data_IF_156829508700
#
_entry.id   IF_156829508700
#
_cell.length_a   1.000
_cell.length_b   1.000
_cell.length_c   1.000
_cell.angle_alpha   90.00
_cell.angle_beta   90.00
_cell.angle_gamma   90.00
#
_symmetry.space_group_name_H-M   'P 1'
#
loop_
_entity.id
_entity.type
_entity.pdbx_description
1 polymer ?
#
# COMPACT_ATOMS: atom_id res chain seq x y z
N UNK A 1 56.30 -30.99 -1.58
CA UNK A 1 54.93 -30.50 -2.40
C UNK A 1 54.40 -29.81 -1.50
N UNK A 2 54.18 -28.46 -1.82
CA UNK A 2 53.64 -27.37 -1.06
C UNK A 2 52.38 -27.40 -2.15
N UNK A 3 51.51 -26.86 -0.36
CA UNK A 3 49.46 -26.72 -1.10
C UNK A 3 49.56 -25.53 -1.54
N UNK A 4 49.27 -24.97 -2.54
CA UNK A 4 48.74 -23.96 -3.16
C UNK A 4 47.36 -23.57 -2.59
N UNK A 5 47.12 -22.93 -2.02
CA UNK A 5 46.15 -22.00 -1.16
C UNK A 5 45.64 -21.24 -2.05
N UNK A 6 44.38 -21.91 -3.22
CA UNK A 6 43.44 -21.19 -3.98
C UNK A 6 42.72 -20.06 -3.12
N UNK A 7 43.45 -18.74 -3.45
CA UNK A 7 42.75 -17.50 -2.88
C UNK A 7 42.03 -17.71 -3.47
N UNK A 8 40.57 -17.67 -3.29
CA UNK A 8 39.26 -17.29 -3.73
C UNK A 8 39.07 -15.36 -3.77
N UNK A 9 39.35 -15.09 -5.12
CA UNK A 9 39.30 -13.39 -5.22
C UNK A 9 37.71 -13.72 -5.32
N UNK A 10 37.60 -12.99 -4.12
CA UNK A 10 36.02 -12.00 -4.28
C UNK A 10 36.03 -11.22 -5.22
N UNK A 11 35.80 -11.23 -6.40
CA UNK A 11 35.47 -10.14 -7.47
C UNK A 11 34.25 -9.23 -6.45
N UNK A 12 34.72 -8.30 -6.34
CA UNK A 12 33.49 -7.33 -5.30
C UNK A 12 32.68 -6.94 -7.02
N UNK A 13 31.66 -7.59 -7.14
CA UNK A 13 30.73 -6.59 -8.26
C UNK A 13 30.27 -4.99 -7.77
N UNK A 14 31.15 -3.92 -8.08
CA UNK A 14 30.52 -2.88 -7.89
C UNK A 14 29.18 -2.33 -8.77
N UNK A 15 27.94 -2.57 -7.68
CA UNK A 15 26.98 -2.04 -8.51
C UNK A 15 27.15 -0.58 -8.81
N UNK A 16 26.87 -0.53 -10.15
CA UNK A 16 27.25 0.98 -10.86
C UNK A 16 26.24 1.72 -10.18
N UNK A 17 26.86 3.18 -9.66
CA UNK A 17 25.77 3.67 -8.91
C UNK A 17 25.26 4.36 -10.00
N UNK A 18 24.09 5.35 -9.57
CA UNK A 18 22.59 5.58 -10.45
C UNK A 18 22.84 6.45 -11.05
N UNK A 19 22.91 6.69 -11.90
CA UNK A 19 22.61 7.91 -12.79
C UNK A 19 21.10 8.26 -12.75
N UNK A 20 20.86 9.44 -11.96
CA UNK A 20 19.44 9.39 -12.10
C UNK A 20 19.49 9.99 -13.61
N UNK A 21 18.00 9.98 -14.12
CA UNK A 21 16.71 10.90 -14.80
C UNK A 21 16.46 11.99 -14.59
N UNK A 22 16.23 13.12 -15.24
CA UNK A 22 15.71 14.41 -15.16
C UNK A 22 14.55 14.39 -13.84
N UNK A 23 13.62 13.31 -14.30
CA UNK A 23 12.09 12.63 -13.57
C UNK A 23 12.90 12.38 -12.06
N UNK A 24 13.55 11.72 -12.06
CA UNK A 24 14.10 11.50 -10.32
C UNK A 24 14.75 12.22 -10.00
N UNK A 25 15.53 13.16 -10.37
CA UNK A 25 16.44 14.20 -9.92
C UNK A 25 15.22 15.24 -9.34
N UNK A 26 14.21 15.61 -10.64
CA UNK A 26 13.34 16.58 -10.21
C UNK A 26 12.54 16.26 -9.19
N UNK A 27 11.91 14.61 -8.65
CA UNK A 27 11.46 14.31 -7.46
C UNK A 27 12.62 14.28 -6.02
N UNK A 28 13.60 13.81 -6.11
CA UNK A 28 14.61 13.95 -4.99
C UNK A 28 14.79 15.44 -4.66
N UNK A 29 14.83 16.72 -5.32
CA UNK A 29 15.32 17.75 -5.13
C UNK A 29 14.13 18.56 -4.71
N UNK A 30 13.03 18.25 -5.22
CA UNK A 30 11.65 18.56 -4.25
C UNK A 30 11.63 18.97 -2.52
N UNK A 31 11.44 20.21 -2.26
CA UNK A 31 10.73 20.24 -0.88
C UNK A 31 9.82 18.90 -0.20
N UNK A 32 10.35 18.47 0.50
CA UNK A 32 8.93 17.30 1.41
C UNK A 32 8.07 18.06 1.45
N UNK A 33 6.89 17.87 1.01
CA UNK A 33 5.09 18.73 1.75
C UNK A 33 5.00 17.95 3.35
N UNK A 34 4.89 16.57 3.30
CA UNK A 34 4.55 15.75 4.51
C UNK A 34 5.42 14.48 4.15
N UNK A 35 5.80 13.86 5.57
CA UNK A 35 6.11 12.67 5.93
C UNK A 35 5.01 11.23 6.39
N UNK A 36 4.90 10.46 5.77
CA UNK A 36 3.49 9.32 6.61
C UNK A 36 4.54 8.24 6.57
N UNK A 37 4.86 8.41 8.24
CA UNK A 37 5.44 7.30 8.55
C UNK A 37 5.01 5.73 9.53
N UNK A 38 4.74 4.70 8.53
CA UNK A 38 4.01 3.66 8.78
C UNK A 38 5.06 2.91 9.81
N UNK A 39 5.11 1.84 10.99
CA UNK A 39 5.68 1.40 11.60
C UNK A 39 5.61 0.41 12.54
N UNK A 40 5.84 -0.96 13.10
CA UNK A 40 5.51 -1.90 14.26
C UNK A 40 5.59 -1.18 15.29
N UNK A 41 6.58 -0.13 15.89
CA UNK A 41 7.18 0.09 16.49
C UNK A 41 6.39 1.63 17.41
N UNK A 42 5.35 2.34 16.29
CA UNK A 42 4.49 3.15 16.98
C UNK A 42 3.82 2.36 18.24
N UNK A 43 3.52 2.95 18.84
CA UNK A 43 2.22 2.60 20.19
C UNK A 43 2.69 1.67 20.58
N UNK A 44 3.09 1.57 22.12
CA UNK A 44 3.38 0.40 22.91
C UNK A 44 2.58 -0.26 23.34
N UNK A 45 0.87 0.25 23.44
CA UNK A 45 -0.72 -0.11 23.53
C UNK A 45 -1.11 -0.71 22.47
N UNK A 46 -0.59 -0.86 21.32
CA UNK A 46 -1.02 -1.41 19.96
C UNK A 46 -0.58 -2.67 19.95
N UNK A 47 0.44 -2.98 20.63
CA UNK A 47 1.67 -4.77 20.71
C UNK A 47 1.21 -5.48 21.49
N UNK A 48 0.00 -4.89 23.07
CA UNK A 48 -1.17 -5.84 23.70
C UNK A 48 -2.38 -6.15 23.02
N UNK A 49 -2.49 -5.54 22.22
CA UNK A 49 -3.86 -6.65 20.87
C UNK A 49 -3.53 -5.99 19.67
N UNK A 50 -2.19 -6.66 19.49
CA UNK A 50 -1.81 -7.19 18.17
C UNK A 50 -2.05 -8.09 16.92
N UNK A 51 -3.40 -8.47 17.80
CA UNK A 51 -4.48 -9.27 16.58
C UNK A 51 -5.65 -8.39 15.74
N UNK A 52 -6.04 -7.32 16.33
CA UNK A 52 -7.09 -6.56 15.85
C UNK A 52 -6.33 -5.11 15.00
N UNK A 53 -6.70 -5.61 13.97
CA UNK A 53 -6.44 -4.85 12.31
C UNK A 53 -6.62 -3.39 12.64
N UNK A 54 -8.15 -2.94 13.43
CA UNK A 54 -9.52 -2.48 13.68
C UNK A 54 -8.57 -1.02 14.54
N UNK A 55 -7.77 -1.14 15.01
CA UNK A 55 -6.93 -0.26 16.20
C UNK A 55 -6.77 1.26 15.64
N UNK A 56 -6.56 1.43 13.83
CA UNK A 56 -6.02 2.77 13.33
C UNK A 56 -6.96 2.91 12.52
N UNK A 57 -7.58 4.07 12.06
CA UNK A 57 -8.71 4.40 10.89
C UNK A 57 -7.58 5.48 10.60
N UNK A 58 -6.63 5.09 9.79
CA UNK A 58 -5.36 6.38 8.76
C UNK A 58 -6.05 6.18 7.88
N UNK A 59 -7.00 5.12 7.07
CA UNK A 59 -7.73 5.62 5.61
C UNK A 59 -8.51 6.64 5.73
N UNK A 60 -9.64 6.73 7.11
CA UNK A 60 -10.25 7.97 6.99
C UNK A 60 -9.50 9.38 7.29
N UNK A 61 -8.35 9.46 8.35
CA UNK A 61 -7.49 10.15 8.41
C UNK A 61 -6.72 11.34 7.79
N UNK A 62 -5.93 10.01 7.05
CA UNK A 62 -5.34 10.00 5.17
C UNK A 62 -5.91 11.12 4.01
N UNK A 63 -7.15 10.42 4.34
CA UNK A 63 -8.36 10.97 3.09
C UNK A 63 -8.99 12.42 3.59
N UNK A 64 -9.18 12.41 4.75
CA UNK A 64 -9.11 13.97 5.46
C UNK A 64 -8.12 14.67 4.73
N UNK A 65 -6.94 14.48 5.00
CA UNK A 65 -5.79 15.40 4.45
C UNK A 65 -5.78 15.67 3.11
N UNK A 66 -5.85 14.47 2.49
CA UNK A 66 -6.00 14.63 0.64
C UNK A 66 -7.07 15.41 -0.10
N UNK A 67 -8.75 15.12 0.76
CA UNK A 67 -9.52 16.21 0.55
C UNK A 67 -9.92 17.28 0.74
N UNK A 68 -9.32 17.70 2.14
CA UNK A 68 -9.36 19.26 2.81
C UNK A 68 -8.69 20.11 1.93
N UNK A 69 -7.56 19.77 1.53
CA UNK A 69 -6.83 20.85 0.87
C UNK A 69 -6.07 21.87 1.65
N UNK A 70 -6.00 20.90 2.44
CA UNK A 70 -5.09 21.77 3.32
C UNK A 70 -3.41 21.22 3.34
N UNK A 71 -2.48 21.77 4.11
CA UNK A 71 -1.13 22.20 4.54
C UNK A 71 -1.38 20.69 4.92
N UNK A 72 -0.74 19.01 3.82
CA UNK A 72 -0.45 18.31 4.64
C UNK A 72 0.50 18.03 5.70
N UNK A 73 0.31 17.32 6.95
CA UNK A 73 1.20 17.26 8.23
C UNK A 73 1.67 16.03 8.00
N UNK A 74 3.09 15.88 8.94
CA UNK A 74 3.58 14.74 8.91
C UNK A 74 2.76 14.01 9.90
N UNK A 75 2.50 12.66 9.47
CA UNK A 75 1.45 11.41 10.20
C UNK A 75 2.32 10.56 10.75
N UNK A 76 1.90 9.68 11.87
CA UNK A 76 3.10 8.66 12.00
C UNK A 76 1.77 7.89 12.45
N UNK A 77 1.66 6.09 11.71
CA UNK A 77 0.74 5.46 12.21
C UNK A 77 1.62 4.20 12.73
N UNK A 78 0.82 3.37 13.52
CA UNK A 78 0.90 1.99 13.62
C UNK A 78 0.07 0.98 13.07
N UNK A 79 1.08 0.29 12.13
CA UNK A 79 0.86 -0.92 11.44
C UNK A 79 1.41 -2.40 12.22
N UNK A 80 1.14 -2.18 13.81
CA UNK A 80 1.26 -3.42 14.18
C UNK A 80 2.08 -4.25 13.88
N UNK A 81 1.84 -5.79 14.13
CA UNK A 81 2.50 -6.49 13.54
C UNK A 81 2.31 -6.90 12.05
N UNK A 82 1.76 -6.38 11.15
CA UNK A 82 1.06 -6.29 10.19
C UNK A 82 1.17 -5.61 8.83
N UNK A 83 2.20 -6.39 7.76
CA UNK A 83 2.91 -5.89 7.35
C UNK A 83 2.00 -5.27 5.89
N UNK A 84 0.53 -5.79 6.12
CA UNK A 84 -0.14 -5.90 4.91
C UNK A 84 -1.07 -4.46 5.15
N UNK A 85 -1.17 -3.80 6.04
CA UNK A 85 -1.37 -2.19 6.94
C UNK A 85 -0.45 -1.34 5.91
N UNK A 86 0.97 -1.45 5.94
CA UNK A 86 1.88 -0.56 5.86
C UNK A 86 2.03 -0.57 3.68
N UNK A 87 1.07 -1.74 3.29
CA UNK A 87 1.50 -1.90 1.47
C UNK A 87 0.19 -1.13 1.14
N UNK A 88 -1.33 -1.44 1.86
CA UNK A 88 -2.30 -0.61 2.11
C UNK A 88 -1.98 0.60 2.11
N UNK A 89 -1.41 1.34 3.09
CA UNK A 89 -1.09 3.24 3.40
C UNK A 89 -0.73 3.40 2.38
N UNK A 90 0.46 2.43 1.76
CA UNK A 90 1.85 3.50 1.15
C UNK A 90 0.36 3.57 -0.78
N UNK A 91 -0.02 2.44 -0.77
CA UNK A 91 -0.94 2.39 -2.34
C UNK A 91 -2.32 3.69 -1.71
N UNK A 92 -3.13 3.83 -0.70
CA UNK A 92 -3.84 4.51 -0.38
C UNK A 92 -3.42 6.28 -0.57
N UNK A 93 -1.98 6.37 0.15
CA UNK A 93 -1.99 7.60 -0.55
C UNK A 93 -1.02 7.90 -1.93
N UNK A 94 -1.34 7.17 -2.29
CA UNK A 94 -1.10 6.96 -4.27
C UNK A 94 -2.39 7.33 -4.43
N UNK A 95 -3.25 6.86 -4.15
CA UNK A 95 -4.58 6.87 -5.06
C UNK A 95 -5.53 8.31 -4.76
N UNK A 96 -5.27 8.69 -3.28
CA UNK A 96 -5.31 10.10 -2.94
C UNK A 96 -4.72 10.98 -3.71
N UNK A 97 -3.55 10.87 -3.53
CA UNK A 97 -2.35 12.25 -4.58
C UNK A 97 -3.19 11.99 -5.94
N UNK A 98 -3.37 10.83 -6.60
CA UNK A 98 -4.27 10.49 -8.21
C UNK A 98 -5.48 11.50 -8.35
N UNK A 99 -6.23 11.44 -6.78
CA UNK A 99 -7.34 12.00 -6.78
C UNK A 99 -7.53 13.30 -6.54
N UNK A 100 -6.58 13.88 -5.76
CA UNK A 100 -6.35 15.22 -5.48
C UNK A 100 -5.71 16.17 -6.84
N UNK A 101 -4.97 15.00 -7.74
CA UNK A 101 -4.46 15.92 -8.98
C UNK A 101 -6.38 16.12 -10.00
N UNK A 102 -7.22 14.89 -10.11
CA UNK A 102 -8.22 14.82 -10.67
C UNK A 102 -8.96 16.28 -10.08
N UNK A 103 -9.00 16.20 -8.77
CA UNK A 103 -10.16 17.40 -7.92
C UNK A 103 -9.89 18.75 -8.55
N UNK A 104 -8.60 18.79 -8.50
CA UNK A 104 -7.71 20.42 -8.79
C UNK A 104 -8.48 20.56 -10.45
N UNK A 105 -7.92 19.60 -11.31
CA UNK A 105 -8.86 20.39 -12.84
C UNK A 105 -10.07 19.47 -12.85
N UNK A 106 -10.93 19.58 -12.00
CA UNK A 106 -12.41 19.86 -11.83
C UNK A 106 -12.56 20.93 -11.24
N UNK A 107 -12.15 20.91 -10.36
CA UNK A 107 -12.54 22.70 -10.18
C UNK A 107 -11.97 23.67 -10.73
N UNK A 108 -11.08 23.55 -11.85
CA UNK A 108 -10.49 24.15 -13.09
C UNK A 108 -11.75 24.48 -13.75
N UNK A 109 -12.04 23.28 -14.02
CA UNK A 109 -13.21 23.00 -15.29
C UNK A 109 -14.68 23.86 -15.05
N UNK A 110 -14.86 24.08 -13.28
CA UNK A 110 -15.82 24.54 -12.74
C UNK A 110 -15.96 25.96 -12.71
N UNK A 111 -14.44 27.20 -13.13
CA UNK A 111 -14.32 28.42 -13.32
C UNK A 111 -14.20 29.18 -12.01
N UNK A 112 -13.87 27.96 -11.18
CA UNK A 112 -12.73 28.58 -9.70
C UNK A 112 -12.01 29.44 -10.11
N UNK A 113 -11.73 30.30 -9.35
CA UNK A 113 -10.56 31.54 -9.64
C UNK A 113 -8.80 30.57 -9.57
N UNK A 114 -8.21 30.75 -10.44
CA UNK A 114 -6.74 30.54 -10.43
C UNK A 114 -6.16 30.18 -9.29
N UNK A 115 -6.11 31.64 -8.53
CA UNK A 115 -5.53 32.11 -7.47
C UNK A 115 -6.26 31.00 -6.04
N UNK A 116 -7.40 31.03 -5.60
CA UNK A 116 -8.03 29.84 -4.94
C UNK A 116 -7.35 28.48 -5.22
N UNK A 117 -6.85 28.13 -6.52
CA UNK A 117 -6.67 26.57 -6.78
C UNK A 117 -5.29 26.77 -6.83
N UNK A 118 -3.84 27.32 -6.38
CA UNK A 118 -2.66 27.44 -6.93
C UNK A 118 -1.62 27.22 -6.14
N UNK A 119 -2.01 27.18 -4.46
CA UNK A 119 -1.08 26.98 -3.54
C UNK A 119 -1.22 25.62 -3.61
N UNK A 120 -2.78 25.02 -3.51
CA UNK A 120 -2.97 23.26 -3.64
C UNK A 120 -2.27 22.57 -4.95
N UNK A 121 -2.02 22.97 -5.99
CA UNK A 121 -1.28 22.99 -7.22
C UNK A 121 0.06 22.86 -6.83
N UNK A 122 0.77 24.14 -6.67
CA UNK A 122 2.23 23.97 -6.19
C UNK A 122 2.28 22.74 -4.84
N UNK A 123 1.99 22.40 -3.94
CA UNK A 123 2.11 21.51 -3.05
C UNK A 123 1.54 19.85 -3.58
N UNK A 124 1.14 20.08 -5.28
CA UNK A 124 1.03 18.64 -5.74
C UNK A 124 2.21 18.21 -6.52
N UNK A 125 2.74 19.64 -7.59
CA UNK A 125 3.47 19.72 -8.51
C UNK A 125 4.77 20.29 -7.76
N UNK A 126 4.66 20.66 -7.19
CA UNK A 126 6.48 21.25 -7.34
C UNK A 126 7.09 20.81 -5.42
N UNK A 127 5.79 20.19 -5.01
CA UNK A 127 6.50 19.23 -3.66
C UNK A 127 6.25 17.54 -3.71
N UNK A 128 7.36 16.86 -2.82
CA UNK A 128 7.09 16.01 -2.82
C UNK A 128 6.65 15.15 -1.50
N UNK A 129 5.96 13.95 -1.50
CA UNK A 129 5.48 13.13 -0.18
C UNK A 129 6.46 11.77 0.06
N UNK A 130 6.67 11.63 1.52
CA UNK A 130 6.94 10.52 1.46
C UNK A 130 6.46 9.52 1.98
N UNK A 131 6.50 8.36 1.89
CA UNK A 131 5.60 7.27 2.62
C UNK A 131 7.29 6.27 3.08
N UNK A 132 6.98 5.91 4.78
CA UNK A 132 7.90 5.59 5.08
C UNK A 132 7.09 4.12 5.55
N UNK A 133 7.50 2.74 5.40
CA UNK A 133 6.86 1.62 5.68
C UNK A 133 8.06 0.73 5.88
N UNK A 134 7.68 0.75 7.57
CA UNK A 134 8.58 -0.38 7.89
C UNK A 134 8.15 -1.40 9.05
N UNK A 135 8.31 -2.78 8.34
CA UNK A 135 8.19 -3.43 9.25
C UNK A 135 9.03 -4.94 9.49
N UNK A 136 10.39 -4.28 10.48
CA UNK A 136 11.64 -4.96 10.73
C UNK A 136 11.23 -6.39 11.02
N UNK A 137 11.67 -7.22 10.69
CA UNK A 137 12.19 -8.91 10.90
C UNK A 137 12.49 -8.57 12.39
N UNK A 138 11.91 -8.62 13.49
CA UNK A 138 12.69 -8.77 14.65
C UNK A 138 13.66 -10.31 14.92
N UNK A 139 14.73 -10.56 15.36
CA UNK A 139 15.24 -11.81 14.97
C UNK A 139 14.41 -12.66 16.35
N UNK A 140 13.99 -13.67 15.92
CA UNK A 140 13.75 -14.70 16.95
C UNK A 140 14.58 -15.59 17.77
N UNK A 141 13.98 -15.76 19.50
CA UNK A 141 15.59 -16.53 19.74
C UNK A 141 15.98 -17.50 19.44
N UNK A 142 17.39 -17.09 19.36
CA UNK A 142 18.31 -17.75 18.13
C UNK A 142 18.69 -18.03 16.98
N UNK A 143 18.14 -16.99 16.51
CA UNK A 143 18.26 -16.85 15.27
C UNK A 143 19.46 -15.62 15.49
N UNK A 144 20.43 -16.52 14.50
CA UNK A 144 21.95 -14.69 14.41
C UNK A 144 21.47 -13.58 14.20
N UNK A 145 21.65 -12.48 15.19
CA UNK A 145 21.43 -11.28 15.21
C UNK A 145 21.50 -10.42 13.88
N UNK A 146 20.18 -10.28 13.02
CA UNK A 146 21.15 -8.88 11.88
C UNK A 146 20.82 -7.92 12.46
N UNK A 147 21.24 -6.54 11.58
CA UNK A 147 21.32 -5.86 12.27
C UNK A 147 20.00 -5.01 10.54
N UNK A 148 19.07 -5.51 10.59
CA UNK A 148 17.72 -5.25 9.22
C UNK A 148 18.55 -5.78 8.18
N UNK A 149 17.98 -5.45 7.23
CA UNK A 149 18.15 -5.77 5.67
C UNK A 149 18.18 -3.90 4.93
N UNK A 150 18.63 -4.01 3.57
CA UNK A 150 18.24 -3.04 2.72
C UNK A 150 17.30 -2.57 3.00
N UNK A 151 17.33 -1.28 2.25
CA UNK A 151 16.08 -0.39 2.37
C UNK A 151 16.06 -0.40 1.01
N UNK A 152 14.54 -0.42 0.73
CA UNK A 152 14.02 0.41 -0.93
C UNK A 152 13.59 1.68 -1.29
N UNK A 153 13.93 2.13 -1.65
CA UNK A 153 13.14 3.71 -2.38
C UNK A 153 12.20 3.48 -3.83
N UNK A 154 11.30 3.52 -3.75
CA UNK A 154 10.40 3.75 -4.85
C UNK A 154 9.66 5.15 -4.77
N UNK A 155 10.34 5.20 -6.12
CA UNK A 155 9.69 6.85 -6.91
C UNK A 155 8.44 5.97 -8.18
N UNK A 156 6.97 7.17 -7.33
CA UNK A 156 5.85 6.43 -8.31
C UNK A 156 5.50 7.66 -9.51
N UNK A 157 4.61 7.34 -10.40
CA UNK A 157 4.33 7.82 -11.66
C UNK A 157 4.03 9.15 -11.07
N UNK A 158 3.68 9.52 -10.11
CA UNK A 158 3.08 10.47 -9.15
C UNK A 158 3.60 11.32 -8.19
N UNK A 159 4.64 10.73 -8.19
CA UNK A 159 6.23 11.67 -7.46
C UNK A 159 5.95 11.97 -5.73
N UNK A 160 5.66 10.17 -5.79
CA UNK A 160 5.58 10.14 -4.30
C UNK A 160 7.26 9.20 -3.79
N UNK A 161 7.47 9.47 -2.84
CA UNK A 161 8.71 8.44 -2.31
C UNK A 161 8.83 7.38 -1.38
N UNK A 162 8.28 6.45 -1.98
CA UNK A 162 8.19 4.65 -1.08
C UNK A 162 9.34 4.18 -0.23
N UNK A 163 9.99 4.60 0.82
CA UNK A 163 10.66 3.85 1.34
C UNK A 163 10.45 2.53 2.11
N UNK A 164 10.80 1.84 1.90
CA UNK A 164 10.29 0.61 2.79
C UNK A 164 11.43 -0.98 2.84
N UNK A 165 11.15 -1.54 3.91
CA UNK A 165 12.03 -2.98 4.02
C UNK A 165 11.01 -3.64 4.75
N UNK A 166 10.59 -4.71 4.55
CA UNK A 166 10.91 -5.58 3.37
C UNK A 166 10.50 -5.38 2.17
N UNK A 167 10.65 -5.79 0.89
CA UNK A 167 9.64 -5.49 -0.24
C UNK A 167 8.76 -5.97 -0.53
N UNK A 168 8.14 -6.97 0.02
CA UNK A 168 7.31 -7.51 0.15
C UNK A 168 5.80 -6.41 0.31
N UNK A 169 6.46 -5.31 1.21
CA UNK A 169 5.58 -4.03 1.84
C UNK A 169 4.92 -3.49 0.35
N UNK A 170 5.87 -3.34 -0.78
CA UNK A 170 5.78 -2.48 -2.12
C UNK A 170 4.75 -3.21 -2.96
N UNK A 171 4.15 -4.53 -3.16
CA UNK A 171 3.65 -5.27 -3.75
C UNK A 171 2.20 -4.45 -4.03
N UNK A 172 1.40 -3.94 -3.14
CA UNK A 172 0.35 -3.44 -3.36
C UNK A 172 0.18 -2.43 -4.82
N UNK A 173 1.83 -1.14 -4.22
CA UNK A 173 2.22 -0.10 -5.56
C UNK A 173 2.85 -0.89 -6.35
N UNK A 174 3.12 -1.57 -6.55
CA UNK A 174 4.55 -2.12 -7.41
C UNK A 174 4.13 -1.83 -8.85
N UNK A 175 2.36 -1.53 -9.38
CA UNK A 175 1.96 -1.25 -10.95
C UNK A 175 2.17 0.45 -10.95
N UNK A 176 2.46 1.25 -9.56
CA UNK A 176 2.91 2.62 -9.89
C UNK A 176 4.00 2.88 -9.54
N UNK A 177 5.16 1.93 -9.43
CA UNK A 177 7.08 2.38 -8.81
C UNK A 177 7.70 2.25 -10.12
N UNK A 178 7.63 4.05 -10.52
CA UNK A 178 8.39 3.54 -11.87
C UNK A 178 10.29 3.50 -11.74
N UNK A 179 10.96 3.83 -10.77
CA UNK A 179 11.87 3.59 -10.71
C UNK A 179 11.94 3.17 -9.05
N UNK A 180 12.42 1.86 -8.81
CA UNK A 180 13.28 1.15 -7.68
C UNK A 180 14.39 1.33 -7.12
N UNK A 181 15.13 1.73 -6.28
CA UNK A 181 16.70 1.87 -5.99
C UNK A 181 16.83 0.89 -4.52
N UNK A 182 17.60 0.21 -4.38
CA UNK A 182 18.13 -0.60 -3.29
C UNK A 182 19.14 1.03 -2.73
N UNK A 183 18.77 0.79 -1.31
CA UNK A 183 19.53 1.88 0.04
C UNK A 183 20.31 0.71 0.47
N UNK A 184 22.01 0.63 0.16
CA UNK A 184 22.56 -0.38 0.72
C UNK A 184 22.44 -0.10 2.46
N UNK A 185 22.42 -1.40 3.02
CA UNK A 185 22.50 -1.33 4.58
C UNK A 185 23.92 -0.85 5.26
N UNK A 186 25.13 -0.51 4.40
CA UNK A 186 26.44 -0.47 4.22
C UNK A 186 26.92 0.79 3.73
N UNK A 187 27.78 1.08 3.72
CA UNK A 187 28.34 2.39 3.44
C UNK A 187 27.61 3.47 2.89
N UNK A 188 26.38 3.76 4.06
CA UNK A 188 25.91 4.80 3.39
C UNK A 188 26.33 6.19 4.56
N UNK A 189 26.46 7.36 3.64
CA UNK A 189 26.51 8.64 4.86
C UNK A 189 25.98 8.65 5.88
N UNK A 190 24.82 8.67 6.23
CA UNK A 190 24.05 8.47 7.02
C UNK A 190 24.00 7.65 8.06
N UNK A 191 23.96 6.57 7.99
CA UNK A 191 23.81 5.07 8.78
C UNK A 191 24.89 4.29 8.84
N UNK A 192 25.33 3.44 9.60
CA UNK A 192 25.86 2.31 9.76
C UNK A 192 25.00 0.98 9.97
N UNK A 193 24.13 0.18 9.38
CA UNK A 193 23.68 -0.78 9.27
C UNK A 193 24.38 -2.11 9.67
N UNK A 194 25.63 -2.11 10.06
CA UNK A 194 25.96 -2.95 10.74
C UNK A 194 25.85 -2.79 12.42
N UNK A 195 25.97 -1.26 12.62
CA UNK A 195 25.73 -1.07 14.06
C UNK A 195 24.91 -0.47 14.73
N UNK A 196 23.55 -0.50 13.99
CA UNK A 196 22.29 0.39 13.89
C UNK A 196 20.97 -0.15 13.69
N UNK A 197 19.90 -0.96 14.15
CA UNK A 197 19.24 -1.62 14.38
C UNK A 197 17.82 -0.62 13.42
N UNK A 198 17.83 0.79 14.00
CA UNK A 198 17.04 1.81 13.71
C UNK A 198 16.70 2.82 13.09
N UNK A 199 17.02 2.20 11.56
CA UNK A 199 17.44 3.10 10.70
C UNK A 199 15.96 3.76 9.94
N UNK A 200 14.89 3.81 10.22
CA UNK A 200 13.56 4.14 9.39
C UNK A 200 13.94 5.43 9.85
N UNK A 201 13.80 6.33 10.77
CA UNK A 201 14.52 7.46 11.52
C UNK A 201 14.43 8.45 10.45
N UNK A 202 16.11 7.79 9.63
CA UNK A 202 16.51 8.79 8.99
C UNK A 202 16.89 8.40 7.28
N UNK A 203 15.83 7.13 7.05
CA UNK A 203 15.77 6.75 5.65
C UNK A 203 15.79 7.75 4.81
N UNK A 204 14.64 8.43 5.00
CA UNK A 204 14.28 9.42 4.11
C UNK A 204 15.10 10.62 3.56
N UNK A 205 16.61 10.43 4.58
CA UNK A 205 17.39 11.71 3.72
C UNK A 205 18.13 10.96 2.94
N UNK A 206 17.58 9.82 2.90
CA UNK A 206 19.03 9.01 1.68
C UNK A 206 18.52 9.49 0.47
N UNK A 207 17.62 10.86 0.30
CA UNK A 207 17.76 11.87 -1.08
C UNK A 207 18.35 12.20 -1.46
N UNK A 208 19.40 12.77 0.09
CA UNK A 208 20.22 13.86 -0.47
C UNK A 208 21.73 12.95 -0.86
N UNK A 209 21.56 11.41 -1.23
CA UNK A 209 22.35 11.17 -1.30
C UNK A 209 22.42 10.20 -2.56
N UNK A 210 21.94 10.60 -3.64
CA UNK A 210 21.80 10.09 -4.84
C UNK A 210 22.99 9.27 -4.87
N UNK A 211 24.39 9.38 -4.93
CA UNK A 211 25.17 8.54 -5.26
C UNK A 211 25.11 7.31 -4.52
N UNK A 212 24.61 7.15 -3.40
CA UNK A 212 24.69 5.80 -2.48
C UNK A 212 23.32 5.10 -2.92
N UNK A 213 22.13 5.80 -3.90
CA UNK A 213 21.52 4.53 -4.73
C UNK A 213 21.57 4.22 -5.43
N UNK A 214 21.54 2.43 -5.26
CA UNK A 214 21.77 1.46 -6.70
C UNK A 214 20.10 1.21 -7.19
N UNK A 215 20.10 1.40 -8.49
CA UNK A 215 19.27 1.17 -9.28
C UNK A 215 18.80 -0.87 -9.69
N UNK A 216 17.68 -1.01 -9.01
CA UNK A 216 16.95 -2.15 -9.51
C UNK A 216 16.21 -2.19 -10.80
N UNK A 217 15.74 -1.05 -10.86
CA UNK A 217 14.75 -0.92 -12.39
C UNK A 217 13.99 0.51 -12.53
N UNK A 218 14.08 0.64 -13.94
CA UNK A 218 13.82 1.78 -14.33
C UNK A 218 12.71 1.95 -15.32
N UNK A 219 11.50 2.54 -15.29
CA UNK A 219 10.58 2.79 -16.90
C UNK A 219 9.85 4.38 -16.91
N UNK A 220 9.96 4.31 -17.74
CA UNK A 220 9.63 5.61 -18.56
C UNK A 220 8.45 6.74 -18.30
N UNK A 221 7.73 5.65 -18.18
CA UNK A 221 6.26 5.59 -18.43
C UNK A 221 5.41 4.87 -17.20
N UNK A 222 4.33 4.64 -16.92
CA UNK A 222 3.82 3.94 -16.55
C UNK A 222 2.96 2.84 -17.62
N UNK A 223 2.57 3.34 -18.03
CA UNK A 223 2.00 2.40 -19.76
C UNK A 223 3.17 0.99 -20.03
N UNK A 224 4.23 1.54 -19.81
CA UNK A 224 5.66 0.71 -20.11
C UNK A 224 5.79 0.01 -19.30
N UNK A 225 5.44 0.58 -17.85
CA UNK A 225 5.59 -0.52 -16.40
C UNK A 225 4.48 -1.69 -16.91
N UNK A 226 3.09 -1.32 -16.91
CA UNK A 226 2.20 -1.91 -16.96
C UNK A 226 2.32 -3.20 -18.42
N UNK A 227 2.79 -2.83 -19.62
CA UNK A 227 3.43 -3.44 -20.32
C UNK A 227 4.55 -4.48 -20.12
N UNK A 228 5.56 -4.10 -18.86
CA UNK A 228 6.84 -5.23 -18.74
C UNK A 228 6.34 -6.06 -17.85
N UNK A 229 4.83 -5.67 -16.70
CA UNK A 229 4.14 -6.29 -16.04
C UNK A 229 3.48 -7.45 -16.64
N UNK A 230 2.62 -6.97 -17.13
CA UNK A 230 2.17 -8.23 -18.01
C UNK A 230 2.54 -8.96 -18.88
N UNK A 231 3.90 -8.69 -19.90
CA UNK A 231 4.46 -9.58 -20.20
C UNK A 231 5.56 -10.24 -20.16
N UNK A 232 5.93 -10.27 -18.23
CA UNK A 232 6.10 -11.22 -17.29
C UNK A 232 7.57 -10.88 -16.66
N UNK A 233 7.89 -9.59 -17.38
CA UNK A 233 9.30 -9.34 -16.83
C UNK A 233 9.30 -8.84 -14.83
N UNK A 234 10.19 -9.75 -14.54
CA UNK A 234 11.05 -9.90 -13.43
C UNK A 234 11.32 -8.73 -12.77
N UNK A 235 10.20 -7.98 -11.79
CA UNK A 235 10.81 -6.92 -10.72
C UNK A 235 10.95 -7.81 -9.64
N UNK A 236 11.96 -7.01 -9.02
CA UNK A 236 12.66 -7.03 -7.45
C UNK A 236 11.47 -7.71 -6.05
N UNK A 237 9.72 -6.36 -6.93
CA UNK A 237 8.86 -6.70 -5.94
C UNK A 237 8.14 -7.84 -6.37
N UNK A 238 7.83 -8.14 -5.75
CA UNK A 238 6.87 -10.07 -6.20
C UNK A 238 5.33 -8.85 -5.97
N UNK A 239 4.73 -10.33 -6.88
CA UNK A 239 3.53 -9.93 -6.76
C UNK A 239 2.34 -10.78 -5.52
N UNK A 240 1.05 -10.04 -6.22
CA UNK A 240 -0.24 -11.02 -5.49
C UNK A 240 -0.01 -11.96 -5.74
N UNK A 241 -0.19 -13.17 -5.08
CA UNK A 241 -0.05 -14.70 -5.24
C UNK A 241 -1.15 -15.03 -5.23
N UNK A 242 -2.37 -14.65 -4.58
CA UNK A 242 -4.05 -14.98 -4.88
C UNK A 242 -5.10 -13.98 -4.96
N UNK A 243 -6.14 -14.74 -6.06
CA UNK A 243 -7.42 -13.67 -6.51
C UNK A 243 -7.86 -12.71 -5.97
N UNK A 244 -8.03 -12.89 -4.60
CA UNK A 244 -8.51 -12.26 -3.50
C UNK A 244 -7.53 -12.29 -2.47
N UNK A 245 -7.37 -10.90 -1.69
CA UNK A 245 -6.50 -10.94 -0.79
C UNK A 245 -7.12 -9.88 0.28
N UNK A 246 -7.47 -10.43 1.88
CA UNK A 246 -7.95 -9.04 2.61
C UNK A 246 -6.76 -8.28 2.73
N UNK A 247 -6.79 -6.76 2.33
CA UNK A 247 -5.82 -5.92 2.93
C UNK A 247 -5.70 -5.26 3.84
N UNK A 248 -6.97 -4.56 4.41
CA UNK A 248 -7.38 -3.51 5.38
C UNK A 248 -8.84 -3.63 6.00
N UNK A 249 -8.74 -3.88 7.06
CA UNK A 249 -9.92 -3.80 8.32
C UNK A 249 -10.18 -2.39 8.46
N UNK A 250 -11.57 -1.85 8.38
CA UNK A 250 -11.81 -0.16 9.13
C UNK A 250 -12.25 -0.37 10.80
N UNK A 251 -12.05 0.71 11.35
CA UNK A 251 -12.50 0.48 12.78
C UNK A 251 -13.85 0.08 13.22
N UNK A 252 -14.27 -0.06 11.89
CA UNK A 252 -16.16 -0.86 12.05
C UNK A 252 -16.47 -1.84 11.69
N UNK A 253 -15.32 -2.45 11.17
CA UNK A 253 -15.33 -3.76 10.57
C UNK A 253 -15.57 -3.99 9.33
N UNK A 254 -15.73 -2.75 8.33
CA UNK A 254 -15.44 -2.82 6.84
C UNK A 254 -14.12 -3.70 6.36
N UNK A 255 -13.84 -4.21 5.60
CA UNK A 255 -13.24 -5.04 4.83
C UNK A 255 -12.70 -4.49 3.64
N UNK A 256 -11.53 -4.58 3.22
CA UNK A 256 -11.29 -3.84 1.76
C UNK A 256 -10.53 -5.33 1.36
N UNK A 257 -10.65 -5.48 0.32
CA UNK A 257 -9.66 -7.03 -0.12
C UNK A 257 -9.70 -6.97 -1.61
N UNK A 258 -8.73 -7.25 -1.79
CA UNK A 258 -7.18 -6.39 -2.74
C UNK A 258 -7.73 -7.14 -4.23
N UNK A 259 -8.22 -7.14 -5.50
CA UNK A 259 -8.86 -8.43 -6.36
C UNK A 259 -7.12 -7.94 -7.26
N UNK A 260 -6.53 -9.11 -8.11
CA UNK A 260 -5.55 -9.19 -8.37
C UNK A 260 -5.95 -8.91 -9.91
N UNK A 261 -6.88 -9.16 -10.38
CA UNK A 261 -7.70 -8.82 -11.58
C UNK A 261 -8.98 -8.02 -11.33
N UNK A 262 -9.20 -7.17 -10.99
CA UNK A 262 -10.49 -6.37 -10.94
C UNK A 262 -11.38 -6.51 -11.82
N UNK A 263 -11.05 -6.13 -12.99
CA UNK A 263 -11.76 -6.42 -14.23
C UNK A 263 -12.42 -7.79 -14.29
N UNK A 264 -11.62 -9.35 -14.19
CA UNK A 264 -12.20 -10.12 -14.18
C UNK A 264 -13.16 -10.78 -12.87
N UNK A 265 -13.10 -10.08 -11.64
CA UNK A 265 -13.39 -10.34 -10.19
C UNK A 265 -14.68 -9.61 -10.42
N UNK A 266 -14.73 -8.00 -11.04
CA UNK A 266 -15.86 -7.29 -10.85
C UNK A 266 -16.88 -8.05 -12.29
N UNK A 267 -16.50 -9.09 -13.28
CA UNK A 267 -17.34 -9.58 -14.14
C UNK A 267 -17.76 -10.73 -13.62
N UNK A 268 -17.51 -11.45 -12.71
CA UNK A 268 -17.72 -12.47 -11.79
C UNK A 268 -18.68 -11.75 -11.02
N UNK A 269 -18.61 -10.68 -10.58
CA UNK A 269 -20.14 -10.42 -9.58
C UNK A 269 -21.23 -9.54 -10.30
N UNK A 270 -21.29 -9.37 -11.82
CA UNK A 270 -21.78 -8.68 -12.83
C UNK A 270 -22.72 -9.84 -12.85
N UNK A 271 -22.09 -11.23 -13.45
CA UNK A 271 -22.48 -12.16 -13.86
C UNK A 271 -23.57 -13.12 -12.41
N UNK A 272 -23.21 -12.38 -11.27
CA UNK A 272 -24.19 -12.68 -9.91
C UNK A 272 -25.25 -11.72 -10.21
N UNK A 273 -24.77 -10.28 -9.86
CA UNK A 273 -26.18 -9.29 -10.23
C UNK A 273 -27.24 -9.44 -10.73
N UNK A 274 -26.96 -10.48 -12.06
CA UNK A 274 -27.91 -10.25 -12.96
C UNK A 274 -28.85 -12.29 -12.74
N UNK A 275 -27.99 -13.15 -11.58
CA UNK A 275 -28.21 -14.24 -11.04
C UNK A 275 -29.25 -14.13 -9.75
N UNK A 276 -28.35 -14.86 -9.16
CA UNK A 276 -29.15 -15.24 -7.64
C UNK A 276 -29.11 -13.94 -7.02
N UNK A 277 -27.71 -13.06 -7.15
CA UNK A 277 -27.32 -11.50 -6.76
C UNK A 277 -26.99 -11.82 -5.52
N UNK A 278 -26.43 -13.33 -4.75
CA UNK A 278 -25.13 -13.46 -4.06
C UNK A 278 -24.49 -14.49 -4.53
N UNK A 279 -23.33 -14.52 -3.38
CA UNK A 279 -21.80 -14.93 -3.74
C UNK A 279 -21.40 -15.45 -2.59
N UNK A 280 -20.49 -16.66 -2.15
CA UNK A 280 -19.86 -17.31 -1.12
C UNK A 280 -18.74 -16.70 -1.33
N UNK A 281 -18.32 -16.33 0.22
CA UNK A 281 -17.02 -15.19 0.71
C UNK A 281 -16.59 -16.70 1.47
N UNK A 282 -15.28 -17.14 0.54
CA UNK A 282 -14.76 -18.58 1.01
C UNK A 282 -13.04 -18.16 1.96
N UNK A 283 -12.83 -17.74 3.23
CA UNK A 283 -11.88 -17.58 3.51
C UNK A 283 -11.00 -18.87 3.55
N UNK A 284 -9.14 -19.01 3.08
CA UNK A 284 -9.03 -20.28 2.27
C UNK A 284 -8.54 -21.49 3.46
N UNK A 285 -8.82 -21.17 4.52
CA UNK A 285 -9.23 -22.49 5.83
C UNK A 285 -10.81 -23.25 6.32
N UNK A 286 -11.38 -22.27 5.69
CA UNK A 286 -12.57 -22.61 6.12
C UNK A 286 -13.67 -23.67 4.70
N UNK A 287 -13.95 -24.53 5.38
CA UNK A 287 -15.37 -25.13 4.79
C UNK A 287 -16.33 -24.58 3.92
N UNK A 288 -17.24 -24.01 4.82
CA UNK A 288 -18.45 -23.18 4.17
C UNK A 288 -18.40 -21.67 4.23
N UNK A 289 -18.66 -21.38 2.94
CA UNK A 289 -18.29 -20.12 2.58
C UNK A 289 -19.68 -19.11 3.12
N UNK A 290 -19.26 -17.80 3.63
CA UNK A 290 -20.34 -17.04 4.11
C UNK A 290 -20.82 -16.35 2.92
N UNK A 291 -22.26 -16.19 3.14
CA UNK A 291 -22.82 -15.39 1.86
C UNK A 291 -22.76 -13.97 2.24
N UNK A 292 -23.07 -13.54 0.80
CA UNK A 292 -22.78 -12.07 0.96
C UNK A 292 -23.59 -11.61 -0.66
N UNK A 293 -24.44 -10.50 -0.21
CA UNK A 293 -25.12 -10.13 -1.60
C UNK A 293 -24.17 -8.58 -2.35
N UNK A 294 -24.26 -9.43 -3.87
CA UNK A 294 -23.61 -8.25 -4.51
C UNK A 294 -24.53 -7.03 -4.55
N UNK A 295 -23.64 -6.10 -4.53
CA UNK A 295 -24.58 -4.63 -4.11
C UNK A 295 -23.79 -3.83 -4.93
N UNK A 296 -24.88 -2.43 -5.11
CA UNK A 296 -23.51 -1.44 -5.60
C UNK A 296 -23.26 -0.22 -4.72
N UNK A 297 -23.35 -0.78 -3.23
CA UNK A 297 -23.61 0.20 -1.79
C UNK A 297 -23.70 -0.68 -1.01
N UNK A 298 -23.62 0.08 0.33
CA UNK A 298 -23.93 -0.31 1.86
C UNK A 298 -25.29 -0.21 1.77
N UNK A 299 -25.99 0.86 0.67
CA UNK A 299 -27.59 1.17 1.40
C UNK A 299 -28.58 0.02 0.65
N UNK A 300 -27.63 -0.63 -0.30
CA UNK A 300 -28.52 -2.03 -0.90
C UNK A 300 -28.70 -2.95 -0.14
N UNK A 301 -27.16 -2.89 0.88
CA UNK A 301 -27.27 -4.55 1.65
C UNK A 301 -28.55 -4.84 2.38
N UNK A 302 -29.17 -5.78 2.72
CA UNK A 302 -30.25 -5.92 2.93
C UNK A 302 -29.57 -6.37 4.56
N UNK A 303 -30.97 -5.96 5.31
CA UNK A 303 -30.28 -5.43 6.94
C UNK A 303 -29.65 -6.60 7.82
N UNK A 304 -28.68 -6.87 8.48
CA UNK A 304 -27.93 -7.53 9.29
C UNK A 304 -27.32 -9.23 7.98
N UNK A 305 -27.09 -8.31 7.15
CA UNK A 305 -26.06 -9.10 6.04
C UNK A 305 -24.91 -9.01 5.69
N UNK A 306 -24.28 -9.71 5.05
CA UNK A 306 -23.12 -9.02 4.57
C UNK A 306 -23.29 -8.68 2.73
N UNK A 307 -22.85 -7.98 2.44
CA UNK A 307 -22.71 -7.03 1.09
C UNK A 307 -21.16 -7.06 1.03
N UNK A 308 -21.17 -7.55 -0.12
CA UNK A 308 -19.74 -6.94 -1.25
C UNK A 308 -20.01 -6.24 -2.60
N UNK A 309 -19.31 -4.86 -2.38
CA UNK A 309 -19.18 -4.10 -4.05
C UNK A 309 -18.14 -3.39 -3.83
N UNK A 310 -18.47 -2.59 -5.32
CA UNK A 310 -17.02 -1.79 -5.08
C UNK A 310 -17.73 -0.84 -5.06
N UNK A 311 -16.46 -0.08 -4.42
CA UNK A 311 -17.02 1.41 -3.25
C UNK A 311 -16.88 2.39 -4.53
N UNK A 312 -17.54 3.44 -4.45
CA UNK A 312 -17.58 4.13 -5.96
C UNK A 312 -16.41 4.83 -5.72
N UNK A 313 -15.99 5.85 -4.33
CA UNK A 313 -14.96 6.41 -4.18
C UNK A 313 -13.59 5.71 -4.88
N UNK A 314 -13.15 4.00 -4.93
CA UNK A 314 -12.30 3.42 -5.82
C UNK A 314 -12.72 3.54 -7.37
N UNK A 315 -13.14 4.23 -8.09
CA UNK A 315 -13.76 4.25 -8.85
C UNK A 315 -12.64 4.87 -10.06
N UNK A 316 -12.75 4.51 -11.49
CA UNK A 316 -11.54 5.00 -12.31
C UNK A 316 -10.60 6.09 -12.59
N UNK A 317 -9.51 6.32 -11.34
CA UNK A 317 -8.78 7.34 -11.52
C UNK A 317 -7.80 7.94 -12.86
N UNK A 318 -7.15 8.61 -12.75
CA UNK A 318 -6.42 8.97 -14.28
C UNK A 318 -5.02 7.98 -14.33
N UNK A 319 -4.73 7.21 -13.54
CA UNK A 319 -4.42 6.15 -13.46
C UNK A 319 -4.96 4.63 -13.01
N UNK A 320 -6.32 4.47 -13.60
CA UNK A 320 -7.29 3.16 -13.70
C UNK A 320 -7.33 2.96 -12.06
N UNK A 321 -8.00 1.55 -12.09
CA UNK A 321 -8.54 1.05 -10.98
C UNK A 321 -7.87 0.79 -9.52
N UNK A 322 -8.03 0.86 -8.53
CA UNK A 322 -6.83 0.57 -7.62
C UNK A 322 -7.44 -1.02 -6.90
N UNK A 323 -8.55 -1.67 -7.44
CA UNK A 323 -8.31 -3.15 -7.44
C UNK A 323 -8.99 -3.53 -6.00
N UNK A 324 -9.68 -2.51 -5.57
CA UNK A 324 -10.62 -3.17 -4.06
C UNK A 324 -12.10 -3.36 -4.20
N UNK A 325 -12.14 -4.46 -3.72
CA UNK A 325 -13.86 -4.71 -2.70
C UNK A 325 -13.84 -4.35 -1.79
N UNK A 326 -15.25 -3.63 -1.03
CA UNK A 326 -15.34 -3.36 0.07
C UNK A 326 -16.45 -4.63 0.49
N UNK A 327 -16.17 -5.15 1.80
CA UNK A 327 -16.79 -6.24 2.39
C UNK A 327 -17.61 -5.53 3.58
N UNK A 328 -18.94 -5.30 3.70
CA UNK A 328 -19.47 -4.75 5.07
C UNK A 328 -20.71 -5.80 5.10
N UNK A 329 -20.55 -5.10 6.91
CA UNK A 329 -22.00 -5.83 7.48
C UNK A 329 -22.95 -4.42 7.19
N UNK A 330 -24.64 -4.47 7.12
CA UNK A 330 -25.29 -3.48 7.03
C UNK A 330 -26.36 -3.85 8.65
N UNK A 331 -25.64 -2.98 9.74
CA UNK A 331 -26.74 -3.14 10.73
C UNK A 331 -28.26 -2.53 10.59
N UNK A 332 -28.88 -3.00 11.30
CA UNK A 332 -30.39 -2.73 11.41
C UNK A 332 -30.78 -1.11 11.74
N UNK A 333 -31.25 -0.32 11.14
CA UNK A 333 -31.93 0.53 11.54
C UNK A 333 -32.49 0.65 13.02
N UNK A 334 -31.81 1.36 13.77
CA UNK A 334 -32.58 1.35 15.30
C UNK A 334 -33.91 0.75 15.40
N UNK A 335 -33.83 -0.19 16.33
CA UNK A 335 -34.75 -1.16 17.41
C UNK A 335 -34.50 -2.48 17.14
N UNK A 336 -34.15 -3.71 16.28
CA UNK A 336 -34.04 -5.02 16.25
C UNK A 336 -33.37 -5.46 17.65
N UNK A 337 -34.63 -6.14 17.88
CA UNK A 337 -34.34 -6.99 19.63
C UNK A 337 -32.97 -7.92 19.12
N UNK A 338 -32.52 -7.82 18.14
CA UNK A 338 -31.43 -9.02 17.92
C UNK A 338 -30.02 -8.35 17.92
N UNK A 339 -29.05 -8.08 18.99
CA UNK A 339 -27.72 -7.75 19.13
C UNK A 339 -27.24 -8.26 17.84
N UNK A 340 -26.89 -7.54 17.09
CA UNK A 340 -25.99 -7.85 16.02
C UNK A 340 -24.56 -8.30 16.61
N UNK A 341 -23.80 -8.77 17.00
CA UNK A 341 -22.69 -8.62 17.62
C UNK A 341 -21.57 -8.91 16.93
N UNK A 342 -21.60 -8.92 15.90
CA UNK A 342 -20.55 -9.64 15.20
C UNK A 342 -20.55 -8.57 13.32
N UNK A 343 -19.18 -7.95 13.31
CA UNK A 343 -18.89 -7.11 12.39
C UNK A 343 -19.01 -8.22 11.12
N UNK A 344 -18.35 -7.19 10.07
CA UNK A 344 -17.90 -8.49 8.66
C UNK A 344 -16.74 -8.72 8.79
N UNK A 345 -15.52 -8.18 9.38
CA UNK A 345 -14.13 -8.83 9.70
C UNK A 345 -13.95 -9.86 10.58
N UNK A 346 -15.11 -10.14 11.57
CA UNK A 346 -15.82 -11.14 12.35
C UNK A 346 -16.21 -11.92 11.88
N UNK A 347 -16.99 -11.86 11.13
CA UNK A 347 -18.00 -12.91 10.57
C UNK A 347 -17.06 -13.98 9.62
N UNK A 348 -16.42 -13.29 8.56
CA UNK A 348 -15.30 -13.52 7.64
C UNK A 348 -14.32 -14.78 8.52
N UNK A 349 -13.80 -14.01 9.47
CA UNK A 349 -12.83 -15.01 10.23
C UNK A 349 -11.47 -14.71 9.63
N UNK A 350 -11.09 -13.76 8.56
CA UNK A 350 -9.98 -13.67 8.32
C UNK A 350 -8.77 -12.94 8.62
N UNK A 351 -7.62 -12.79 8.70
CA UNK A 351 -6.49 -11.74 9.50
C UNK A 351 -6.49 -10.85 7.77
N UNK A 352 -5.64 -10.18 8.17
CA UNK A 352 -5.09 -9.50 6.92
C UNK A 352 -4.17 -10.42 6.59
N UNK A 353 -3.94 -10.31 5.14
CA UNK A 353 -3.07 -10.96 3.98
C UNK A 353 -3.48 -12.50 3.78
N UNK A 354 -5.01 -12.63 4.31
CA UNK A 354 -6.04 -14.08 4.21
C UNK A 354 -5.92 -13.88 2.49
N UNK A 355 -6.07 -15.10 2.13
CA UNK A 355 -6.53 -15.42 0.63
C UNK A 355 -7.80 -15.32 0.93
N UNK A 356 -8.83 -14.99 0.12
CA UNK A 356 -10.51 -14.68 0.12
C UNK A 356 -10.18 -15.35 -1.58
N UNK A 357 -12.02 -16.10 -1.35
CA UNK A 357 -12.28 -16.84 -2.56
C UNK A 357 -13.53 -16.41 -2.97
N UNK A 358 -14.11 -16.17 -3.78
CA UNK A 358 -15.60 -16.01 -4.30
C UNK A 358 -15.64 -17.25 -4.90
N UNK A 359 -17.03 -17.68 -4.67
CA UNK A 359 -17.68 -18.82 -5.33
C UNK A 359 -19.03 -18.83 -5.41
N UNK A 360 -19.45 -19.11 -6.16
CA UNK A 360 -21.07 -19.60 -6.86
C UNK A 360 -21.61 -20.00 -5.42
N UNK A 361 -23.12 -20.24 -4.78
CA UNK A 361 -23.59 -20.61 -4.37
C UNK A 361 -24.40 -21.36 -4.95
#
# INVERSE_FOLDING_TARGET
MPRRDAGFLYLFTFSPMAILTPFEENILSREVSAVHAFSDTFDANAARDASDPRTADFDAEVTTDFRSLRLTNDTKHSIARNPDLGAYAAETIIRLQDHAAGLIERIEQNGVPASAVRKYREQLQEQTRQVVVNCARRNKPGEQRTNGSDFLLGITHNGIEIYSTPAELLRFCRRDILSLFRIPNKSHPLFDGQREQFRSSIIALSRYFPEHLELLYRYSSREELLAALENGSETTIPDQKHPLQLAFADRYGNVRARARDIAHTRGQMEECLNGSGVVGIRNGHESTPIIAHVTKCLDEVPGDQIGIYHNVADGKTRTGEPGYLEIVRKFPDEGGEEEVTQDAYETIGAKLGHQLEIVAV
#
